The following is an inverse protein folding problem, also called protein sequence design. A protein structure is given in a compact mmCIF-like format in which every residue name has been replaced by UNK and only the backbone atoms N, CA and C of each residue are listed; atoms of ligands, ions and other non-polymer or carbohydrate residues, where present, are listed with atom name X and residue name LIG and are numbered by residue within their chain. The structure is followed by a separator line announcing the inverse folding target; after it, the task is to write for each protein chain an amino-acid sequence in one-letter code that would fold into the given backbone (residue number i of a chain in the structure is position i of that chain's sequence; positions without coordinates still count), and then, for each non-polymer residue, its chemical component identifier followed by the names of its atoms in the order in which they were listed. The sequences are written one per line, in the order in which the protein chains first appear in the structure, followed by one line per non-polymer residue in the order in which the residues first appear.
data_IF_333045880024
#
_entry.id   IF_333045880024
#
_cell.length_a   1.000
_cell.length_b   1.000
_cell.length_c   1.000
_cell.angle_alpha   90.00
_cell.angle_beta   90.00
_cell.angle_gamma   90.00
#
_symmetry.space_group_name_H-M   'P 1'
#
loop_
_entity.id
_entity.type
_entity.pdbx_description
1 polymer ?
#
# COMPACT_ATOMS: atom_id res chain seq x y z
N UNK A 1 -70.22 8.46 5.07
CA UNK A 1 -70.55 7.35 5.55
C UNK A 1 -69.17 6.64 6.36
N UNK A 2 -69.54 6.31 7.64
CA UNK A 2 -68.23 5.97 8.47
C UNK A 2 -68.42 4.49 8.75
N UNK A 3 -67.16 3.84 8.77
CA UNK A 3 -66.91 2.62 9.10
C UNK A 3 -65.46 2.26 9.47
N UNK A 4 -64.56 3.27 10.14
CA UNK A 4 -63.75 2.59 11.76
C UNK A 4 -64.56 1.44 11.38
N UNK A 5 -62.86 0.50 12.07
CA UNK A 5 -62.74 -1.01 12.27
C UNK A 5 -61.24 -0.46 13.14
N UNK A 6 -61.14 -0.81 13.91
CA UNK A 6 -60.54 -1.21 14.92
C UNK A 6 -58.79 -1.78 15.52
N UNK A 7 -58.40 -0.98 16.37
CA UNK A 7 -57.32 -1.09 17.21
C UNK A 7 -57.56 -2.39 17.81
N UNK A 8 -56.60 -3.29 17.79
CA UNK A 8 -56.93 -4.51 19.17
C UNK A 8 -54.96 -4.62 19.42
N UNK A 9 -54.89 -4.08 20.78
CA UNK A 9 -53.58 -4.19 21.49
C UNK A 9 -53.81 -5.25 22.37
N UNK A 10 -52.49 -5.94 22.72
CA UNK A 10 -52.23 -6.46 24.32
C UNK A 10 -51.99 -7.98 23.80
N UNK A 11 -50.81 -8.38 23.41
CA UNK A 11 -49.86 -9.21 24.53
C UNK A 11 -49.72 -10.54 24.35
N UNK A 12 -48.32 -10.93 24.38
CA UNK A 12 -47.72 -12.51 24.74
C UNK A 12 -46.86 -13.14 23.97
N UNK A 13 -45.49 -13.06 23.97
CA UNK A 13 -44.79 -13.88 23.92
C UNK A 13 -44.17 -15.04 23.16
N UNK A 14 -43.62 -14.15 22.34
CA UNK A 14 -42.21 -15.26 21.73
C UNK A 14 -40.80 -14.44 21.55
N UNK A 15 -39.94 -14.40 22.11
CA UNK A 15 -38.53 -13.89 22.50
C UNK A 15 -38.08 -15.02 21.56
N UNK A 16 -38.08 -14.71 19.91
CA UNK A 16 -37.57 -15.93 18.87
C UNK A 16 -35.43 -15.22 19.17
N UNK A 17 -35.26 -16.26 19.47
CA UNK A 17 -33.70 -15.91 19.66
C UNK A 17 -33.22 -15.89 18.14
N UNK A 18 -32.66 -14.61 17.81
CA UNK A 18 -31.61 -14.71 17.15
C UNK A 18 -30.69 -15.30 17.07
N UNK A 19 -30.16 -16.35 16.29
CA UNK A 19 -28.88 -16.97 16.27
C UNK A 19 -28.14 -15.70 15.93
N UNK A 20 -27.25 -15.09 16.37
CA UNK A 20 -26.46 -14.48 15.99
C UNK A 20 -25.72 -15.44 15.00
N UNK A 21 -25.64 -16.10 13.47
CA UNK A 21 -24.50 -16.50 12.81
C UNK A 21 -23.67 -15.85 12.76
N UNK A 22 -22.24 -16.04 13.54
CA UNK A 22 -20.88 -15.76 13.11
C UNK A 22 -20.41 -16.10 12.20
N UNK A 23 -20.70 -16.17 11.27
CA UNK A 23 -19.83 -16.66 10.14
C UNK A 23 -18.34 -15.13 9.72
N UNK A 24 -17.58 -15.38 11.15
CA UNK A 24 -15.88 -15.37 10.84
C UNK A 24 -14.96 -16.64 10.45
N UNK A 25 -14.25 -16.48 9.37
CA UNK A 25 -13.16 -17.05 9.17
C UNK A 25 -13.98 -18.10 8.08
N UNK A 26 -13.68 -17.85 6.97
CA UNK A 26 -13.52 -18.61 5.70
C UNK A 26 -12.93 -17.72 4.75
N UNK A 27 -11.28 -17.75 5.09
CA UNK A 27 -10.32 -17.11 4.47
C UNK A 27 -9.06 -18.00 4.33
N UNK A 28 -8.61 -18.49 4.99
CA UNK A 28 -7.06 -19.55 5.15
C UNK A 28 -7.03 -20.81 4.16
N UNK A 29 -8.30 -21.33 3.83
CA UNK A 29 -8.04 -22.70 3.81
C UNK A 29 -7.88 -22.96 1.97
N UNK A 30 -7.89 -21.77 1.42
CA UNK A 30 -8.17 -21.70 0.08
C UNK A 30 -6.46 -21.35 -0.63
N UNK A 31 -5.99 -20.33 0.00
CA UNK A 31 -4.72 -20.15 0.11
C UNK A 31 -3.24 -21.16 -0.41
N UNK A 32 -3.63 -22.70 0.46
CA UNK A 32 -2.75 -23.60 1.05
C UNK A 32 -2.76 -24.53 -0.30
N UNK A 33 -3.35 -24.51 -0.98
CA UNK A 33 -3.57 -25.30 -2.35
C UNK A 33 -3.43 -24.95 -3.82
N UNK A 34 -2.76 -23.23 -3.83
CA UNK A 34 -3.28 -22.42 -4.63
C UNK A 34 -1.56 -22.78 -5.30
N UNK A 35 -1.47 -22.59 -7.17
CA UNK A 35 -0.88 -23.33 -7.71
C UNK A 35 0.29 -21.81 -7.96
N UNK A 36 1.60 -21.87 -6.97
CA UNK A 36 2.76 -20.69 -6.73
C UNK A 36 3.81 -21.23 -8.18
N UNK A 37 3.73 -21.81 -9.06
CA UNK A 37 4.76 -22.42 -9.94
C UNK A 37 4.93 -21.26 -11.03
N UNK A 38 6.64 -20.56 -10.51
CA UNK A 38 6.85 -19.56 -11.50
C UNK A 38 6.82 -20.31 -12.40
N UNK A 39 6.41 -19.11 -14.00
CA UNK A 39 6.28 -19.06 -14.93
C UNK A 39 7.58 -18.46 -16.01
N UNK A 40 8.02 -18.67 -16.61
CA UNK A 40 9.07 -18.41 -17.62
C UNK A 40 8.78 -17.23 -18.34
N UNK A 41 7.33 -17.46 -19.03
CA UNK A 41 6.88 -16.12 -19.84
C UNK A 41 5.27 -16.05 -19.79
N UNK A 42 4.91 -15.37 -19.84
CA UNK A 42 3.77 -14.58 -20.08
C UNK A 42 2.96 -14.07 -21.45
N UNK A 43 2.08 -14.01 -21.56
CA UNK A 43 1.13 -13.87 -22.99
C UNK A 43 0.66 -11.96 -22.76
N UNK A 44 1.40 -11.74 -23.89
CA UNK A 44 1.20 -10.29 -23.88
C UNK A 44 -0.36 -9.38 -24.00
N UNK A 45 -1.13 -9.73 -24.60
CA UNK A 45 -2.32 -9.99 -25.48
C UNK A 45 -3.15 -10.37 -23.93
N UNK A 46 -2.57 -10.76 -23.62
CA UNK A 46 -3.68 -11.47 -22.21
C UNK A 46 -3.48 -9.93 -21.00
N UNK A 47 -2.43 -9.57 -21.05
CA UNK A 47 -1.57 -8.15 -19.74
C UNK A 47 -3.00 -7.02 -20.16
N UNK A 48 -3.56 -7.00 -18.77
CA UNK A 48 -4.64 -5.85 -18.70
C UNK A 48 -3.99 -4.92 -18.25
N UNK A 49 -3.42 -4.70 -17.24
CA UNK A 49 -2.58 -3.78 -16.39
C UNK A 49 -1.09 -4.36 -16.03
N UNK A 50 -0.33 -3.41 -15.67
CA UNK A 50 0.87 -3.64 -15.04
C UNK A 50 0.79 -2.19 -13.92
N UNK A 51 1.89 -2.81 -12.89
CA UNK A 51 1.90 -1.98 -11.77
C UNK A 51 2.84 -2.27 -10.85
N UNK A 52 4.03 -1.26 -10.82
CA UNK A 52 5.14 -1.36 -10.01
C UNK A 52 4.87 -0.71 -8.55
N UNK A 53 5.04 -2.16 -7.74
CA UNK A 53 5.11 -1.64 -6.31
C UNK A 53 5.46 -1.28 -5.37
N UNK A 54 7.32 -1.40 -5.63
CA UNK A 54 8.81 -1.01 -5.96
C UNK A 54 9.65 -0.88 -7.16
N UNK A 55 10.78 -0.95 -6.83
CA UNK A 55 12.04 -0.12 -7.71
C UNK A 55 12.48 -2.21 -8.32
N UNK A 56 11.99 -2.73 -7.90
CA UNK A 56 12.28 -4.40 -7.73
C UNK A 56 11.01 -5.38 -8.29
N UNK A 57 9.82 -4.90 -7.76
CA UNK A 57 8.38 -6.01 -8.16
C UNK A 57 7.69 -5.22 -8.79
N UNK A 58 7.11 -6.08 -9.62
CA UNK A 58 6.37 -5.37 -10.35
C UNK A 58 5.05 -6.59 -11.01
N UNK A 59 3.70 -6.01 -10.56
CA UNK A 59 2.62 -6.75 -10.62
C UNK A 59 2.04 -6.76 -12.41
N UNK A 60 1.46 -7.89 -12.95
CA UNK A 60 1.11 -8.19 -14.52
C UNK A 60 -0.35 -9.15 -14.18
N UNK A 61 -1.05 -7.83 -13.96
CA UNK A 61 -2.80 -8.46 -14.11
C UNK A 61 -3.34 -8.87 -15.47
N UNK A 62 -3.33 -10.04 -15.44
CA UNK A 62 -4.14 -10.33 -16.41
C UNK A 62 -5.43 -10.40 -17.11
N UNK A 63 -6.19 -10.64 -18.42
CA UNK A 63 -7.32 -10.73 -18.11
C UNK A 63 -7.63 -11.88 -17.78
N UNK A 64 -9.13 -11.97 -17.17
CA UNK A 64 -9.67 -13.60 -16.20
C UNK A 64 -9.11 -13.74 -14.45
N UNK A 65 -8.58 -12.66 -13.99
CA UNK A 65 -8.52 -12.30 -12.71
C UNK A 65 -6.92 -12.69 -12.03
N UNK A 66 -6.34 -13.13 -13.14
CA UNK A 66 -4.77 -14.48 -12.55
C UNK A 66 -3.43 -12.60 -12.89
N UNK A 67 -3.34 -12.79 -11.41
CA UNK A 67 -2.19 -11.87 -10.92
C UNK A 67 -0.77 -12.38 -11.18
N UNK A 68 0.18 -11.83 -11.72
CA UNK A 68 1.64 -12.20 -11.33
C UNK A 68 2.50 -11.49 -10.89
N UNK A 69 3.22 -11.43 -10.23
CA UNK A 69 4.36 -10.98 -9.44
C UNK A 69 5.68 -11.37 -10.14
N UNK A 70 6.59 -10.35 -10.97
CA UNK A 70 7.72 -10.54 -11.43
C UNK A 70 8.56 -9.61 -10.27
N UNK A 71 9.34 -10.87 -10.01
CA UNK A 71 10.73 -10.08 -8.70
C UNK A 71 11.93 -9.31 -10.24
N UNK A 72 12.67 -7.88 -10.04
CA UNK A 72 13.59 -8.07 -10.63
C UNK A 72 14.99 -8.84 -10.02
N UNK A 73 15.64 -9.78 -10.76
CA UNK A 73 17.32 -9.97 -10.10
C UNK A 73 18.09 -8.78 -9.76
N UNK A 74 17.77 -7.73 -9.99
CA UNK A 74 18.21 -5.97 -9.59
C UNK A 74 17.06 -5.47 -9.71
N UNK A 75 17.38 -4.27 -8.38
CA UNK A 75 16.56 -2.63 -8.34
C UNK A 75 16.57 -2.45 -9.63
N UNK A 76 15.26 -1.40 -10.46
CA UNK A 76 15.49 -0.87 -11.29
C UNK A 76 14.90 0.82 -11.27
N UNK A 77 16.32 1.46 -11.14
CA UNK A 77 15.72 2.61 -10.32
C UNK A 77 14.66 3.68 -11.12
N UNK A 78 13.79 3.95 -10.31
CA UNK A 78 12.53 5.21 -11.03
C UNK A 78 11.18 4.34 -11.55
N UNK A 79 11.31 3.05 -11.23
CA UNK A 79 10.51 1.80 -11.77
C UNK A 79 9.32 2.33 -10.86
N UNK A 80 8.84 2.03 -9.27
CA UNK A 80 7.80 2.83 -8.82
C UNK A 80 7.40 3.95 -8.86
N UNK A 81 8.50 4.48 -8.95
CA UNK A 81 8.03 6.58 -9.05
C UNK A 81 7.54 6.75 -10.42
N UNK A 82 7.39 6.49 -11.82
CA UNK A 82 7.29 6.36 -12.86
C UNK A 82 5.85 5.58 -13.16
N UNK A 83 5.85 4.13 -12.70
CA UNK A 83 4.78 3.12 -12.69
C UNK A 83 4.63 2.76 -14.35
N UNK A 84 5.75 2.83 -15.26
CA UNK A 84 5.23 2.98 -16.52
C UNK A 84 6.59 1.96 -17.51
N UNK A 85 6.53 1.33 -18.21
CA UNK A 85 7.80 0.80 -18.71
C UNK A 85 7.45 0.10 -20.01
N UNK A 86 8.63 0.52 -21.00
CA UNK A 86 8.31 0.12 -22.66
C UNK A 86 8.98 -1.75 -21.79
N UNK A 87 8.36 -2.45 -23.17
CA UNK A 87 9.22 -3.81 -23.12
C UNK A 87 9.06 -4.40 -24.18
N UNK A 88 10.01 -5.39 -24.77
CA UNK A 88 9.86 -5.93 -26.40
C UNK A 88 9.68 -6.91 -26.11
N UNK A 89 9.03 -7.71 -27.11
CA UNK A 89 8.32 -8.98 -26.96
C UNK A 89 9.48 -10.21 -28.00
N UNK A 90 9.29 -11.30 -27.32
CA UNK A 90 9.83 -12.50 -28.68
C UNK A 90 8.50 -13.26 -28.78
N UNK A 91 7.82 -13.74 -30.07
CA UNK A 91 6.82 -13.83 -30.39
C UNK A 91 5.39 -13.91 -29.60
N UNK A 92 5.14 -12.74 -29.17
CA UNK A 92 3.83 -12.42 -28.51
C UNK A 92 4.09 -12.57 -26.63
N UNK A 93 5.11 -13.26 -26.39
CA UNK A 93 5.13 -13.19 -25.22
C UNK A 93 6.04 -12.09 -24.28
N UNK A 94 6.40 -12.16 -22.96
CA UNK A 94 7.20 -11.20 -22.21
C UNK A 94 7.39 -12.61 -21.51
N UNK A 95 9.09 -12.43 -20.94
CA UNK A 95 9.90 -13.64 -21.11
C UNK A 95 10.65 -13.06 -19.89
N UNK A 96 11.04 -14.15 -18.59
CA UNK A 96 11.96 -13.64 -17.61
C UNK A 96 13.54 -13.36 -18.18
N UNK A 97 14.00 -14.19 -19.48
CA UNK A 97 14.79 -13.29 -20.02
C UNK A 97 14.51 -12.22 -20.56
N UNK A 98 13.47 -11.25 -20.89
CA UNK A 98 13.68 -10.06 -21.37
C UNK A 98 13.77 -8.79 -20.84
N UNK A 99 13.88 -7.81 -21.38
CA UNK A 99 14.35 -6.56 -20.65
C UNK A 99 13.20 -5.44 -20.85
N UNK A 100 12.62 -4.57 -19.52
CA UNK A 100 11.87 -3.66 -19.94
C UNK A 100 13.03 -2.47 -19.81
N UNK A 101 12.26 -1.15 -20.43
CA UNK A 101 12.58 0.22 -20.05
C UNK A 101 11.59 0.87 -19.45
N UNK A 102 12.44 1.82 -18.25
CA UNK A 102 11.34 2.74 -17.00
C UNK A 102 10.94 3.66 -18.37
N UNK A 103 9.87 4.35 -18.35
CA UNK A 103 9.52 5.56 -19.63
C UNK A 103 9.17 6.72 -18.68
N UNK A 104 10.19 7.70 -18.17
CA UNK A 104 10.65 8.43 -17.75
C UNK A 104 9.53 9.88 -18.15
N UNK A 105 8.54 10.64 -17.41
CA UNK A 105 8.12 11.86 -17.37
C UNK A 105 9.37 13.03 -18.09
N UNK A 106 9.07 13.77 -19.45
CA UNK A 106 10.42 14.69 -19.43
C UNK A 106 9.28 15.86 -20.33
N UNK A 107 8.59 16.76 -19.58
CA UNK A 107 8.15 17.79 -20.46
C UNK A 107 6.75 17.57 -20.72
N UNK A 108 6.35 17.24 -22.13
CA UNK A 108 4.84 17.00 -22.55
C UNK A 108 5.23 15.85 -22.95
N UNK A 109 5.96 14.52 -23.13
CA UNK A 109 6.29 13.04 -23.53
C UNK A 109 7.09 12.26 -22.83
N UNK A 110 7.23 11.21 -23.03
CA UNK A 110 8.38 10.15 -22.19
C UNK A 110 9.29 9.90 -22.59
N UNK A 111 10.59 9.31 -21.92
CA UNK A 111 11.70 9.59 -22.67
C UNK A 111 11.94 7.83 -21.88
N UNK A 112 13.58 7.05 -22.47
CA UNK A 112 13.64 6.09 -22.33
C UNK A 112 14.83 6.17 -20.47
N UNK A 113 14.30 5.65 -19.83
CA UNK A 113 14.98 6.01 -18.41
C UNK A 113 15.97 4.27 -18.30
N UNK A 114 16.23 4.00 -17.17
CA UNK A 114 16.74 2.53 -16.72
C UNK A 114 15.60 1.43 -17.27
N UNK A 115 17.48 0.50 -18.07
CA UNK A 115 16.51 -0.82 -18.49
C UNK A 115 17.20 -2.04 -17.81
N UNK A 116 15.94 -2.86 -17.47
CA UNK A 116 15.84 -4.00 -16.52
C UNK A 116 15.72 -5.07 -16.63
N UNK A 117 16.18 -6.03 -16.39
CA UNK A 117 16.32 -7.41 -16.76
C UNK A 117 14.49 -8.27 -15.88
N UNK A 118 13.68 -8.81 -16.42
CA UNK A 118 13.04 -8.85 -15.45
C UNK A 118 13.50 -10.17 -15.21
N UNK A 119 12.45 -11.29 -13.89
CA UNK A 119 12.82 -12.38 -13.55
C UNK A 119 11.48 -13.15 -13.83
N UNK A 120 11.47 -14.47 -13.13
CA UNK A 120 9.96 -15.50 -12.91
C UNK A 120 8.70 -14.84 -13.07
N UNK A 121 7.89 -15.35 -13.21
CA UNK A 121 6.34 -14.76 -12.87
C UNK A 121 5.87 -15.57 -11.98
N UNK A 122 5.19 -15.06 -10.62
CA UNK A 122 4.92 -16.06 -9.89
C UNK A 122 3.56 -15.69 -9.89
N UNK A 123 2.78 -16.77 -9.74
CA UNK A 123 1.14 -16.56 -9.75
C UNK A 123 0.86 -15.52 -8.53
N UNK A 124 0.23 -14.98 -8.06
CA UNK A 124 -0.67 -14.77 -6.95
C UNK A 124 -1.70 -15.30 -6.27
N UNK A 125 -2.29 -15.44 -5.42
CA UNK A 125 -3.68 -16.09 -4.44
C UNK A 125 -4.71 -14.98 -4.58
N UNK A 126 -5.54 -14.91 -4.96
CA UNK A 126 -6.45 -14.57 -4.79
C UNK A 126 -6.71 -12.87 -3.37
N UNK A 127 -5.82 -14.21 -2.25
CA UNK A 127 -5.98 -13.17 -0.70
C UNK A 127 -4.57 -12.46 -0.69
N UNK A 128 -3.64 -12.80 -1.62
CA UNK A 128 -2.44 -11.94 -1.66
C UNK A 128 -2.73 -10.66 -2.89
N UNK A 129 -3.34 -11.04 -3.62
CA UNK A 129 -4.46 -9.86 -4.54
C UNK A 129 -5.07 -9.14 -3.36
N UNK A 130 -5.90 -9.53 -2.71
CA UNK A 130 -6.79 -8.68 -2.05
C UNK A 130 -6.12 -8.03 -0.95
N UNK A 131 -4.85 -8.47 -0.29
CA UNK A 131 -4.11 -7.65 0.51
C UNK A 131 -3.47 -6.48 -0.17
N UNK A 132 -3.02 -7.08 -1.45
CA UNK A 132 -2.24 -5.81 -2.16
C UNK A 132 -3.52 -4.39 -2.32
N UNK A 133 -4.13 -5.09 -2.84
CA UNK A 133 -5.42 -3.91 -3.17
C UNK A 133 -5.56 -2.67 -1.80
N UNK A 134 -5.95 -3.92 -0.82
CA UNK A 134 -6.66 -3.08 0.56
C UNK A 134 -5.00 -2.23 1.03
N UNK A 135 -3.77 -2.57 0.94
CA UNK A 135 -2.88 -1.40 0.73
C UNK A 135 -2.79 -0.10 0.05
N UNK A 136 -2.90 -0.60 -1.27
CA UNK A 136 -2.70 0.55 -2.44
C UNK A 136 -3.96 1.78 -1.89
N UNK A 137 -5.92 1.38 -1.77
CA UNK A 137 -6.55 1.49 -1.41
C UNK A 137 -6.42 2.82 0.28
N UNK A 138 -5.41 1.89 1.04
CA UNK A 138 -5.00 2.76 2.69
C UNK A 138 -4.16 3.74 1.80
N UNK A 139 -3.09 3.79 0.94
CA UNK A 139 -2.47 4.68 0.26
C UNK A 139 -2.56 6.44 -0.20
N UNK A 140 -3.60 5.70 -1.14
CA UNK A 140 -4.50 6.46 -1.50
C UNK A 140 -5.33 7.41 -0.71
N UNK A 141 -5.87 6.75 0.53
CA UNK A 141 -6.40 8.04 1.76
C UNK A 141 -5.47 8.58 2.69
N UNK A 142 -4.65 7.94 2.96
CA UNK A 142 -3.21 8.74 3.76
C UNK A 142 -2.96 9.67 3.15
N UNK A 143 -3.49 10.76 3.17
CA UNK A 143 -3.05 12.58 3.00
C UNK A 143 -3.01 12.72 4.41
N UNK A 144 -1.64 12.96 5.09
CA UNK A 144 -1.35 13.32 6.36
C UNK A 144 -1.27 12.64 7.28
N UNK A 145 0.41 12.34 7.49
CA UNK A 145 1.07 11.73 8.67
C UNK A 145 0.23 13.32 9.65
N UNK A 146 -0.77 12.56 11.32
CA UNK A 146 -0.90 13.75 11.87
C UNK A 146 0.08 13.54 12.96
N UNK A 147 1.08 14.53 12.64
CA UNK A 147 2.26 14.59 14.37
C UNK A 147 1.00 15.54 15.40
N UNK A 148 1.06 14.61 16.08
CA UNK A 148 0.45 15.14 17.52
C UNK A 148 2.08 15.42 17.90
N UNK A 149 1.91 16.88 18.01
CA UNK A 149 3.17 17.63 18.76
C UNK A 149 3.01 17.18 20.26
N UNK A 150 3.58 16.12 21.27
CA UNK A 150 3.55 16.17 22.59
C UNK A 150 4.09 17.43 23.08
N UNK A 151 2.83 17.90 23.06
CA UNK A 151 2.76 19.23 24.52
C UNK A 151 3.82 18.82 25.78
N UNK A 152 5.21 18.95 25.71
CA UNK A 152 5.83 18.70 26.87
C UNK A 152 5.73 19.87 27.93
N UNK A 153 4.80 19.86 28.88
CA UNK A 153 4.37 20.55 30.03
C UNK A 153 5.78 21.27 30.50
N UNK A 154 5.54 22.22 30.85
CA UNK A 154 6.68 23.18 31.03
C UNK A 154 6.95 23.06 32.51
N UNK A 155 8.18 22.17 33.13
CA UNK A 155 8.69 22.37 34.25
C UNK A 155 8.41 23.75 34.88
N UNK A 156 7.62 24.05 35.87
CA UNK A 156 7.43 25.03 36.28
C UNK A 156 8.51 25.15 37.62
N UNK A 157 9.82 25.14 37.33
CA UNK A 157 11.02 25.47 38.50
C UNK A 157 11.15 26.95 38.26
N UNK A 158 11.16 27.97 39.11
CA UNK A 158 11.47 29.18 39.55
C UNK A 158 12.16 29.65 40.91
N UNK A 159 12.82 30.14 40.96
CA UNK A 159 13.77 30.51 41.99
C UNK A 159 14.90 29.69 42.75
N UNK A 160 16.00 30.80 42.89
CA UNK A 160 16.35 31.95 43.22
C UNK A 160 17.45 32.08 42.99
N UNK A 161 17.38 33.89 43.28
CA UNK A 161 18.69 34.67 42.90
C UNK A 161 19.92 34.55 44.03
N UNK A 162 20.75 34.42 43.48
CA UNK A 162 21.90 35.54 44.53
C UNK A 162 23.18 36.40 43.53
N UNK A 163 23.77 37.20 44.63
CA UNK A 163 24.00 38.42 43.93
C UNK A 163 25.27 38.47 43.38
N UNK A 164 25.71 39.72 42.49
CA UNK A 164 26.64 40.66 41.87
C UNK A 164 27.19 40.79 43.73
N UNK A 165 28.70 41.28 43.16
CA UNK A 165 29.37 42.53 43.54
C UNK A 165 30.79 42.65 43.00
N UNK A 166 30.06 44.44 42.17
CA UNK A 166 30.47 45.35 42.59
C UNK A 166 32.55 45.40 41.65
N UNK A 167 32.11 46.51 41.55
CA UNK A 167 33.76 47.20 41.24
C UNK A 167 34.69 47.69 42.53
N UNK A 168 35.88 47.30 41.51
CA UNK A 168 36.74 48.08 42.52
C UNK A 168 38.23 48.69 42.13
N UNK A 169 38.08 49.41 41.55
CA UNK A 169 39.82 50.40 41.50
C UNK A 169 40.43 50.01 42.28
N UNK A 170 42.28 49.55 41.75
CA UNK A 170 43.28 50.21 42.47
C UNK A 170 44.62 49.36 42.22
N UNK A 171 45.60 50.10 41.30
CA UNK A 171 46.72 50.21 41.74
C UNK A 171 47.67 49.87 42.35
N UNK A 172 48.48 49.45 41.25
CA UNK A 172 50.21 49.15 42.25
C UNK A 172 50.99 47.83 41.20
N UNK A 173 51.81 48.44 39.93
CA UNK A 173 53.24 48.11 39.42
C UNK A 173 54.42 47.72 40.39
N UNK A 174 55.55 47.26 39.83
CA UNK A 174 55.99 45.84 39.01
C UNK A 174 55.97 44.79 40.54
#
# INVERSE_FOLDING_TARGET
MVRSLTRAALAAGLFSLLPASGALAQGDDEDDAFDRTPQDCITVSRIDQTEALDDQNILFRMRGDQVFRNHLPRRCPGLERENRIAYRTTAGRLCSIDTITVLEQFGVGFRDGFTCRLGEFVPLSPAEVEELEAIDEGRAGQGAIQTTEVETEPDDEAAEADASPAEDEGDGAP
#
